data_IF_874346767322
#
_entry.id   IF_874346767322
#
_cell.length_a   1.000
_cell.length_b   1.000
_cell.length_c   1.000
_cell.angle_alpha   90.00
_cell.angle_beta   90.00
_cell.angle_gamma   90.00
#
_symmetry.space_group_name_H-M   'P 1'
#
loop_
_entity.id
_entity.type
_entity.pdbx_description
1 polymer ?
2 non-polymer ?
3 non-polymer ?
4 non-polymer ?
5 water ?
#
# COMPACT_ATOMS: atom_id res chain seq x y z
N UNK A 1 -11.70 10.53 12.25
CA UNK A 1 -10.96 9.46 11.59
C UNK A 1 -9.73 9.05 12.38
N UNK A 2 -9.52 7.74 12.50
CA UNK A 2 -8.39 7.20 13.23
C UNK A 2 -7.79 6.03 12.47
N UNK A 3 -6.53 5.71 12.81
CA UNK A 3 -5.84 4.64 12.10
C UNK A 3 -6.54 3.30 12.31
N UNK A 4 -7.21 3.11 13.45
CA UNK A 4 -7.90 1.86 13.73
C UNK A 4 -9.06 1.61 12.78
N UNK A 5 -9.62 2.67 12.18
CA UNK A 5 -10.70 2.50 11.22
C UNK A 5 -10.23 1.80 9.94
N UNK A 6 -8.91 1.74 9.69
CA UNK A 6 -8.41 1.06 8.50
C UNK A 6 -8.19 -0.43 8.72
N UNK A 7 -8.39 -0.92 9.95
CA UNK A 7 -8.06 -2.30 10.25
C UNK A 7 -9.01 -3.26 9.55
N UNK A 8 -8.49 -4.43 9.21
CA UNK A 8 -9.27 -5.53 8.66
C UNK A 8 -8.63 -6.07 7.40
N UNK A 9 -9.35 -7.02 6.78
CA UNK A 9 -8.98 -7.62 5.51
C UNK A 9 -9.78 -6.95 4.41
N UNK A 10 -9.09 -6.51 3.36
CA UNK A 10 -9.69 -5.74 2.29
C UNK A 10 -9.31 -6.36 0.95
N UNK A 11 -10.27 -6.45 0.04
CA UNK A 11 -10.09 -7.14 -1.23
C UNK A 11 -10.09 -6.14 -2.38
N UNK A 12 -9.10 -6.23 -3.25
CA UNK A 12 -9.03 -5.34 -4.39
C UNK A 12 -10.26 -5.49 -5.28
N UNK A 13 -10.91 -4.37 -5.60
CA UNK A 13 -12.04 -4.40 -6.52
C UNK A 13 -11.89 -3.47 -7.71
N UNK A 14 -10.95 -2.52 -7.69
CA UNK A 14 -10.75 -1.67 -8.85
C UNK A 14 -9.33 -1.12 -8.80
N UNK A 15 -8.73 -0.96 -9.98
CA UNK A 15 -7.39 -0.42 -10.09
C UNK A 15 -7.27 0.46 -11.33
N UNK A 16 -6.60 1.59 -11.18
CA UNK A 16 -6.31 2.50 -12.26
C UNK A 16 -4.88 3.00 -12.10
N UNK A 17 -4.10 2.96 -13.19
CA UNK A 17 -2.77 3.51 -13.19
C UNK A 17 -1.67 2.64 -12.60
N UNK A 18 -2.00 1.41 -12.18
CA UNK A 18 -1.01 0.61 -11.48
C UNK A 18 0.12 0.17 -12.41
N UNK A 19 -0.19 -0.23 -13.64
CA UNK A 19 0.90 -0.63 -14.53
C UNK A 19 1.83 0.56 -14.80
N UNK A 20 1.27 1.76 -14.99
CA UNK A 20 2.10 2.92 -15.24
C UNK A 20 2.97 3.24 -14.04
N UNK A 21 2.43 3.06 -12.83
CA UNK A 21 3.21 3.28 -11.61
C UNK A 21 4.33 2.26 -11.51
N UNK A 22 4.05 1.00 -11.82
CA UNK A 22 5.10 -0.01 -11.78
C UNK A 22 6.19 0.30 -12.80
N UNK A 23 5.81 0.78 -13.99
CA UNK A 23 6.81 1.17 -14.98
C UNK A 23 7.67 2.32 -14.47
N UNK A 24 7.06 3.29 -13.78
CA UNK A 24 7.85 4.38 -13.22
C UNK A 24 8.82 3.88 -12.14
N UNK A 25 8.42 2.85 -11.38
CA UNK A 25 9.29 2.28 -10.35
C UNK A 25 10.46 1.50 -10.92
N UNK A 26 10.47 1.23 -12.21
CA UNK A 26 11.49 0.37 -12.79
C UNK A 26 11.24 -1.12 -12.71
N UNK A 27 9.98 -1.55 -12.54
CA UNK A 27 9.69 -2.97 -12.31
C UNK A 27 9.74 -3.73 -13.63
N UNK A 28 10.40 -4.89 -13.64
CA UNK A 28 10.52 -5.67 -14.85
C UNK A 28 9.23 -6.38 -15.22
N UNK A 29 9.23 -6.96 -16.42
CA UNK A 29 7.99 -7.43 -17.02
C UNK A 29 7.38 -8.57 -16.21
N UNK A 30 8.19 -9.47 -15.67
CA UNK A 30 7.63 -10.58 -14.89
C UNK A 30 6.82 -10.07 -13.70
N UNK A 31 7.41 -9.18 -12.91
CA UNK A 31 6.67 -8.64 -11.78
C UNK A 31 5.49 -7.78 -12.21
N UNK A 32 5.60 -7.05 -13.34
CA UNK A 32 4.47 -6.23 -13.76
C UNK A 32 3.29 -7.08 -14.22
N UNK A 33 3.56 -8.20 -14.90
CA UNK A 33 2.47 -9.10 -15.26
C UNK A 33 1.81 -9.67 -14.01
N UNK A 34 2.61 -10.06 -13.02
CA UNK A 34 2.06 -10.54 -11.75
C UNK A 34 1.15 -9.48 -11.13
N UNK A 35 1.65 -8.24 -11.07
CA UNK A 35 0.88 -7.18 -10.43
C UNK A 35 -0.35 -6.78 -11.21
N UNK A 36 -0.32 -6.94 -12.53
CA UNK A 36 -1.50 -6.62 -13.33
C UNK A 36 -2.63 -7.59 -13.06
N UNK A 37 -2.30 -8.86 -12.83
CA UNK A 37 -3.32 -9.89 -12.73
C UNK A 37 -3.55 -10.42 -11.32
N UNK A 38 -2.72 -10.04 -10.34
CA UNK A 38 -3.01 -10.46 -8.99
C UNK A 38 -4.23 -9.70 -8.47
N UNK A 39 -4.98 -10.38 -7.60
CA UNK A 39 -6.18 -9.83 -6.98
C UNK A 39 -5.94 -9.89 -5.48
N UNK A 40 -5.14 -8.99 -4.92
CA UNK A 40 -4.69 -9.17 -3.54
C UNK A 40 -5.74 -8.79 -2.51
N UNK A 41 -5.62 -9.43 -1.36
CA UNK A 41 -6.19 -8.90 -0.14
C UNK A 41 -5.10 -8.15 0.60
N UNK A 42 -5.49 -7.06 1.25
CA UNK A 42 -4.61 -6.30 2.13
C UNK A 42 -5.16 -6.43 3.55
N UNK A 43 -4.32 -6.84 4.50
CA UNK A 43 -4.74 -7.03 5.89
C UNK A 43 -4.00 -6.01 6.73
N UNK A 44 -4.73 -5.08 7.32
CA UNK A 44 -4.16 -3.97 8.09
C UNK A 44 -4.47 -4.21 9.55
N UNK A 45 -3.45 -4.20 10.39
CA UNK A 45 -3.65 -4.31 11.81
C UNK A 45 -2.83 -3.23 12.49
N UNK A 46 -3.32 -2.72 13.62
CA UNK A 46 -2.61 -1.65 14.30
C UNK A 46 -2.86 -1.72 15.80
N UNK A 47 -1.78 -1.73 16.60
CA UNK A 47 -1.84 -1.84 18.05
C UNK A 47 -1.13 -0.59 18.56
N UNK A 48 -1.93 0.44 18.85
CA UNK A 48 -1.39 1.73 19.21
C UNK A 48 -0.66 2.34 18.03
N UNK A 49 0.66 2.47 18.15
CA UNK A 49 1.47 2.96 17.05
C UNK A 49 2.18 1.84 16.29
N UNK A 50 1.93 0.58 16.63
CA UNK A 50 2.47 -0.53 15.86
C UNK A 50 1.52 -0.83 14.71
N UNK A 51 2.03 -0.82 13.48
CA UNK A 51 1.25 -1.07 12.28
C UNK A 51 1.82 -2.27 11.55
N UNK A 52 0.95 -3.15 11.07
CA UNK A 52 1.36 -4.19 10.13
C UNK A 52 0.44 -4.16 8.92
N UNK A 53 1.02 -4.27 7.74
CA UNK A 53 0.23 -4.47 6.52
C UNK A 53 0.74 -5.70 5.79
N UNK A 54 -0.15 -6.66 5.58
CA UNK A 54 0.13 -7.89 4.86
C UNK A 54 -0.69 -7.87 3.58
N UNK A 55 -0.04 -8.18 2.46
CA UNK A 55 -0.73 -8.26 1.17
C UNK A 55 -0.69 -9.72 0.75
N UNK A 56 -1.84 -10.31 0.48
CA UNK A 56 -1.93 -11.72 0.18
C UNK A 56 -2.59 -11.94 -1.17
N UNK A 57 -1.94 -12.73 -2.00
CA UNK A 57 -2.56 -13.19 -3.24
C UNK A 57 -1.94 -14.51 -3.61
N UNK A 58 -2.64 -15.26 -4.45
CA UNK A 58 -2.10 -16.54 -4.91
C UNK A 58 -0.75 -16.36 -5.60
N UNK A 59 -0.55 -15.22 -6.24
CA UNK A 59 0.71 -14.98 -6.95
C UNK A 59 1.80 -14.41 -6.04
N UNK A 60 1.46 -13.54 -5.09
CA UNK A 60 2.51 -12.95 -4.27
C UNK A 60 1.94 -12.46 -2.95
N UNK A 61 2.71 -12.66 -1.89
CA UNK A 61 2.38 -12.22 -0.54
C UNK A 61 3.58 -11.48 0.04
N UNK A 62 3.32 -10.32 0.65
CA UNK A 62 4.34 -9.48 1.28
C UNK A 62 3.79 -9.02 2.62
N UNK A 63 4.68 -8.58 3.51
CA UNK A 63 4.23 -8.05 4.80
C UNK A 63 5.32 -7.15 5.35
N UNK A 64 4.92 -6.04 5.97
CA UNK A 64 5.86 -5.24 6.74
C UNK A 64 5.18 -4.78 8.02
N UNK A 65 5.99 -4.49 9.02
CA UNK A 65 5.55 -3.95 10.29
C UNK A 65 6.41 -2.76 10.65
N UNK A 66 5.82 -1.81 11.35
CA UNK A 66 6.57 -0.62 11.74
C UNK A 66 5.90 0.04 12.94
N UNK A 67 6.62 1.00 13.50
CA UNK A 67 6.06 1.93 14.48
C UNK A 67 5.78 3.24 13.77
N UNK A 68 4.55 3.74 13.90
CA UNK A 68 4.22 5.01 13.26
C UNK A 68 5.23 6.08 13.67
N UNK A 69 5.68 6.84 12.68
CA UNK A 69 6.62 7.91 12.92
C UNK A 69 8.08 7.53 12.88
N UNK A 70 8.42 6.25 12.79
CA UNK A 70 9.80 5.79 12.86
C UNK A 70 10.28 5.29 11.50
N UNK A 71 11.43 5.76 11.06
CA UNK A 71 12.02 5.30 9.81
C UNK A 71 12.46 3.84 9.94
N UNK A 72 12.21 3.06 8.89
CA UNK A 72 12.59 1.64 8.91
C UNK A 72 12.93 1.18 7.49
N UNK A 73 13.66 0.07 7.39
CA UNK A 73 13.94 -0.55 6.09
C UNK A 73 12.78 -1.45 5.65
N UNK A 74 12.12 -1.05 4.58
CA UNK A 74 11.04 -1.84 3.99
C UNK A 74 11.57 -2.51 2.74
N UNK A 75 11.41 -3.83 2.65
CA UNK A 75 11.61 -4.52 1.37
C UNK A 75 10.25 -4.53 0.67
N UNK A 76 10.17 -3.90 -0.49
CA UNK A 76 8.90 -3.76 -1.20
C UNK A 76 8.62 -5.01 -2.03
N UNK A 77 7.39 -5.08 -2.57
CA UNK A 77 6.99 -6.25 -3.34
C UNK A 77 7.91 -6.49 -4.52
N UNK A 78 8.38 -5.42 -5.14
CA UNK A 78 9.27 -5.51 -6.28
C UNK A 78 10.73 -5.62 -5.89
N UNK A 79 11.05 -5.62 -4.60
CA UNK A 79 12.39 -5.92 -4.12
C UNK A 79 13.27 -4.74 -3.80
N UNK A 80 12.74 -3.51 -3.88
CA UNK A 80 13.50 -2.36 -3.41
C UNK A 80 13.68 -2.45 -1.90
N UNK A 81 14.78 -1.93 -1.40
CA UNK A 81 14.97 -1.78 0.04
C UNK A 81 14.94 -0.29 0.30
N UNK A 82 13.80 0.19 0.79
CA UNK A 82 13.58 1.62 0.94
C UNK A 82 13.66 2.01 2.40
N UNK A 83 13.93 3.30 2.63
CA UNK A 83 13.74 3.90 3.95
C UNK A 83 12.32 4.44 3.96
N UNK A 84 11.47 3.85 4.79
CA UNK A 84 10.06 4.16 4.81
C UNK A 84 9.65 4.74 6.16
N UNK A 85 8.67 5.63 6.14
CA UNK A 85 8.01 6.10 7.35
C UNK A 85 6.52 6.11 7.09
N UNK A 86 5.74 5.62 8.06
CA UNK A 86 4.29 5.66 8.02
C UNK A 86 3.79 6.56 9.14
N UNK A 87 2.85 7.44 8.82
CA UNK A 87 2.18 8.28 9.80
C UNK A 87 0.70 8.34 9.46
N UNK A 88 -0.13 8.49 10.50
CA UNK A 88 -1.54 8.78 10.30
C UNK A 88 -1.73 10.28 10.47
N UNK A 89 -2.06 10.96 9.37
CA UNK A 89 -2.09 12.42 9.32
C UNK A 89 -3.29 12.84 8.49
N UNK A 90 -4.04 13.81 9.00
CA UNK A 90 -5.19 14.37 8.27
C UNK A 90 -6.14 13.27 7.80
N UNK A 91 -6.38 12.29 8.67
CA UNK A 91 -7.31 11.23 8.37
C UNK A 91 -6.85 10.23 7.32
N UNK A 92 -5.55 10.10 7.08
CA UNK A 92 -5.05 9.13 6.13
C UNK A 92 -3.77 8.51 6.67
N UNK A 93 -3.56 7.24 6.35
CA UNK A 93 -2.26 6.64 6.59
C UNK A 93 -1.35 7.00 5.43
N UNK A 94 -0.23 7.65 5.72
CA UNK A 94 0.68 8.15 4.70
C UNK A 94 1.99 7.39 4.83
N UNK A 95 2.42 6.74 3.74
CA UNK A 95 3.63 5.94 3.71
C UNK A 95 4.59 6.57 2.70
N UNK A 96 5.73 7.04 3.19
CA UNK A 96 6.72 7.73 2.37
C UNK A 96 7.92 6.81 2.22
N UNK A 97 8.29 6.51 0.98
CA UNK A 97 9.42 5.63 0.67
C UNK A 97 10.53 6.41 -0.01
N UNK A 98 11.77 6.22 0.43
CA UNK A 98 12.93 6.88 -0.17
C UNK A 98 13.98 5.83 -0.46
N UNK A 99 14.55 5.86 -1.66
CA UNK A 99 15.63 4.95 -2.00
C UNK A 99 16.38 5.51 -3.20
N UNK A 100 17.70 5.41 -3.17
CA UNK A 100 18.53 5.77 -4.31
C UNK A 100 18.18 7.15 -4.88
N UNK A 101 17.88 8.10 -4.00
CA UNK A 101 17.55 9.47 -4.41
C UNK A 101 16.16 9.65 -4.97
N UNK A 102 15.35 8.61 -4.96
CA UNK A 102 13.97 8.63 -5.43
C UNK A 102 13.01 8.64 -4.25
N UNK A 103 11.76 8.96 -4.54
CA UNK A 103 10.74 8.96 -3.49
C UNK A 103 9.40 8.58 -4.08
N UNK A 104 8.60 7.89 -3.26
CA UNK A 104 7.22 7.59 -3.62
C UNK A 104 6.35 7.66 -2.38
N UNK A 105 5.11 8.14 -2.54
CA UNK A 105 4.14 8.24 -1.45
C UNK A 105 2.95 7.33 -1.74
N UNK A 106 2.51 6.62 -0.70
CA UNK A 106 1.32 5.79 -0.75
C UNK A 106 0.39 6.23 0.37
N UNK A 107 -0.84 6.57 0.04
CA UNK A 107 -1.84 6.92 1.04
C UNK A 107 -2.95 5.88 1.10
N UNK A 108 -3.49 5.67 2.29
CA UNK A 108 -4.62 4.78 2.47
C UNK A 108 -5.67 5.50 3.31
N UNK A 109 -6.90 5.51 2.82
CA UNK A 109 -7.98 6.21 3.51
C UNK A 109 -9.27 5.41 3.37
N UNK A 110 -10.18 5.66 4.31
CA UNK A 110 -11.51 5.05 4.30
C UNK A 110 -12.47 6.06 3.70
N UNK A 111 -13.21 5.65 2.68
CA UNK A 111 -14.17 6.51 2.01
C UNK A 111 -15.37 5.68 1.59
N UNK A 112 -16.54 5.99 2.16
CA UNK A 112 -17.78 5.28 1.86
C UNK A 112 -17.66 3.79 2.16
N UNK A 113 -16.94 3.46 3.24
CA UNK A 113 -16.77 2.09 3.65
C UNK A 113 -15.75 1.29 2.87
N UNK A 114 -15.11 1.90 1.86
CA UNK A 114 -14.07 1.26 1.07
C UNK A 114 -12.70 1.83 1.44
N UNK A 115 -11.68 1.00 1.30
CA UNK A 115 -10.30 1.43 1.47
C UNK A 115 -9.77 1.93 0.14
N UNK A 116 -9.40 3.20 0.10
CA UNK A 116 -8.90 3.83 -1.11
C UNK A 116 -7.39 4.00 -0.95
N UNK A 117 -6.63 3.35 -1.81
CA UNK A 117 -5.18 3.37 -1.76
C UNK A 117 -4.66 4.14 -2.98
N UNK A 118 -3.86 5.17 -2.74
CA UNK A 118 -3.34 5.99 -3.83
C UNK A 118 -1.83 6.02 -3.77
N UNK A 119 -1.17 5.91 -4.92
CA UNK A 119 0.28 5.90 -4.97
C UNK A 119 0.75 6.93 -5.98
N UNK A 120 1.95 7.45 -5.76
CA UNK A 120 2.52 8.40 -6.71
C UNK A 120 4.03 8.29 -6.67
N UNK A 121 4.63 8.39 -7.85
CA UNK A 121 6.05 8.68 -7.95
C UNK A 121 6.22 9.59 -9.15
N UNK A 122 6.86 10.75 -8.94
CA UNK A 122 7.17 11.65 -10.05
C UNK A 122 5.91 11.95 -10.89
N UNK A 123 4.80 12.24 -10.18
CA UNK A 123 3.52 12.59 -10.79
C UNK A 123 2.85 11.44 -11.52
N UNK A 124 3.41 10.24 -11.52
CA UNK A 124 2.73 9.06 -12.07
C UNK A 124 1.91 8.44 -10.96
N UNK A 125 0.61 8.34 -11.15
CA UNK A 125 -0.30 8.04 -10.05
C UNK A 125 -1.05 6.73 -10.26
N UNK A 126 -1.51 6.16 -9.15
CA UNK A 126 -2.37 5.00 -9.16
C UNK A 126 -3.46 5.19 -8.11
N UNK A 127 -4.63 4.60 -8.36
CA UNK A 127 -5.70 4.54 -7.39
C UNK A 127 -6.24 3.12 -7.36
N UNK A 128 -6.29 2.51 -6.19
CA UNK A 128 -6.78 1.15 -6.02
C UNK A 128 -7.81 1.14 -4.92
N UNK A 129 -8.95 0.51 -5.20
CA UNK A 129 -10.08 0.49 -4.27
C UNK A 129 -10.26 -0.93 -3.75
N UNK A 130 -10.40 -1.06 -2.44
CA UNK A 130 -10.57 -2.34 -1.77
C UNK A 130 -11.86 -2.32 -0.94
N UNK A 131 -12.59 -3.44 -0.95
CA UNK A 131 -13.80 -3.57 -0.16
C UNK A 131 -13.56 -4.47 1.03
N UNK A 132 -14.21 -4.16 2.15
CA UNK A 132 -13.99 -4.88 3.40
C UNK A 132 -14.52 -6.30 3.27
N UNK A 133 -13.71 -7.25 3.71
CA UNK A 133 -13.97 -8.67 3.57
C UNK A 133 -14.11 -9.27 4.95
N UNK A 134 -14.98 -10.26 5.08
CA UNK A 134 -14.94 -10.98 6.35
C UNK A 134 -13.81 -12.02 6.33
#
# INVERSE_FOLDING_TARGET
ATVQQLEGRWRLVDSKGFDEYMKELGVGIALRKMGAMAKPDCIITCDGKNLTIKTESTLKTTQFSCTLGEKFEETTADGRKTQTVCNFTDGALVQHQEWDGKESTITRKLKDGKLVVECVMNNVTCTRIYEKVE
#
